data_IF_578067960923
#
_entry.id   IF_578067960923
#
_cell.length_a   1.000
_cell.length_b   1.000
_cell.length_c   1.000
_cell.angle_alpha   90.00
_cell.angle_beta   90.00
_cell.angle_gamma   90.00
#
_symmetry.space_group_name_H-M   'P 1'
#
loop_
_entity.id
_entity.type
_entity.pdbx_description
1 polymer ?
#
# COMPACT_ATOMS: atom_id res chain seq x y z
N UNK A 1 9.09 0.73 -9.71
CA UNK A 1 8.72 2.27 -9.07
C UNK A 1 8.36 3.08 -10.01
N UNK A 2 8.71 3.51 -11.32
CA UNK A 2 8.55 3.62 -12.34
C UNK A 2 7.40 4.77 -12.51
N UNK A 3 6.23 4.09 -12.28
CA UNK A 3 4.73 4.41 -12.39
C UNK A 3 4.13 5.11 -11.26
N UNK A 4 4.87 4.70 -9.44
CA UNK A 4 4.78 5.54 -8.16
C UNK A 4 4.40 7.17 -8.52
N UNK A 5 3.73 7.70 -7.73
CA UNK A 5 3.38 9.13 -7.51
C UNK A 5 3.84 9.19 -6.00
N UNK A 6 3.48 8.33 -5.06
CA UNK A 6 3.55 8.49 -4.24
C UNK A 6 5.09 9.12 -3.67
N UNK A 7 5.37 10.68 -3.26
CA UNK A 7 6.88 10.73 -3.66
C UNK A 7 7.69 10.37 -1.91
N UNK A 8 7.26 9.84 -1.05
CA UNK A 8 7.58 9.75 -0.27
C UNK A 8 8.42 8.24 0.10
N UNK A 9 7.49 7.35 -0.66
CA UNK A 9 8.10 5.93 -0.70
C UNK A 9 9.29 5.37 -2.32
N UNK A 10 8.60 6.80 -3.47
CA UNK A 10 9.08 6.61 -4.86
C UNK A 10 10.43 6.05 -4.60
N UNK A 11 11.22 6.52 -4.06
CA UNK A 11 12.83 5.95 -3.83
C UNK A 11 13.32 4.84 -3.36
N UNK A 12 12.30 4.52 -2.64
CA UNK A 12 12.72 3.14 -1.80
C UNK A 12 11.82 1.99 -2.16
N UNK A 13 11.65 1.85 -3.35
CA UNK A 13 10.72 0.87 -3.88
C UNK A 13 8.92 0.67 -3.65
N UNK A 14 8.99 1.44 -3.19
CA UNK A 14 7.07 1.35 -2.18
C UNK A 14 7.40 0.70 -0.89
N UNK A 15 8.15 1.04 0.02
CA UNK A 15 8.32 -0.10 0.96
C UNK A 15 8.18 1.41 2.01
N UNK A 16 7.08 0.82 3.19
CA UNK A 16 6.24 1.97 3.67
C UNK A 16 7.15 0.91 5.16
N UNK A 17 7.66 0.20 5.50
CA UNK A 17 8.10 -0.31 6.68
C UNK A 17 7.02 -1.06 7.08
N UNK A 18 7.47 -1.57 8.62
CA UNK A 18 5.94 -1.96 9.53
C UNK A 18 5.23 -1.37 9.69
N UNK A 19 3.74 -1.49 9.52
CA UNK A 19 3.10 -0.70 9.96
C UNK A 19 2.18 -0.99 10.88
N UNK A 20 1.90 0.11 12.23
CA UNK A 20 1.21 -0.27 13.16
C UNK A 20 -0.53 0.20 13.12
N UNK A 21 -1.33 -0.81 13.41
CA UNK A 21 -2.58 -0.52 13.32
C UNK A 21 -2.89 0.78 13.77
N UNK A 22 -3.90 1.50 12.35
CA UNK A 22 -4.35 3.00 12.47
C UNK A 22 -2.91 3.94 11.77
N UNK A 23 -2.29 3.17 11.32
CA UNK A 23 -1.18 4.34 10.68
C UNK A 23 -1.28 4.45 9.88
N UNK A 24 -2.49 3.91 8.61
CA UNK A 24 -2.95 4.20 7.58
C UNK A 24 -4.55 4.46 7.13
N UNK A 25 -5.17 5.02 6.52
CA UNK A 25 -6.40 4.87 5.89
C UNK A 25 -6.86 3.57 6.28
N UNK A 26 -8.24 3.29 6.54
CA UNK A 26 -8.97 2.19 6.80
C UNK A 26 -8.97 0.82 5.39
N UNK A 27 -9.14 1.23 4.46
CA UNK A 27 -9.15 1.07 3.31
C UNK A 27 -7.66 0.38 2.90
N UNK A 28 -6.49 1.10 3.34
CA UNK A 28 -5.40 0.43 3.33
C UNK A 28 -4.94 -0.81 4.21
N UNK A 29 -5.57 -0.92 4.89
CA UNK A 29 -5.16 -1.68 6.17
C UNK A 29 -6.35 -2.69 6.59
N UNK A 30 -7.62 -2.80 5.96
CA UNK A 30 -8.52 -3.62 5.63
C UNK A 30 -7.47 -4.74 4.53
N UNK A 31 -7.14 -4.07 3.46
CA UNK A 31 -6.28 -5.07 2.59
C UNK A 31 -5.12 -5.32 2.78
N UNK A 32 -4.45 -5.02 3.13
CA UNK A 32 -3.16 -5.32 4.12
C UNK A 32 -3.53 -6.52 4.95
N UNK A 33 -3.85 -6.31 5.57
CA UNK A 33 -4.47 -7.55 6.29
C UNK A 33 -5.28 -8.75 6.22
N UNK A 34 -5.93 -8.45 4.65
CA UNK A 34 -6.52 -9.54 3.92
C UNK A 34 -5.83 -10.63 3.21
N UNK A 35 -4.11 -9.82 2.88
CA UNK A 35 -3.57 -10.22 2.03
C UNK A 35 -2.46 -11.34 2.84
N UNK A 36 -1.86 -12.52 1.79
CA UNK A 36 -0.96 -13.47 2.39
C UNK A 36 0.38 -12.99 1.86
N UNK A 37 1.44 -13.06 2.71
CA UNK A 37 2.74 -13.01 3.14
C UNK A 37 3.45 -12.95 1.38
N UNK A 38 3.76 -12.21 0.74
CA UNK A 38 4.04 -12.20 -0.51
C UNK A 38 2.89 -11.97 -1.64
N UNK A 39 1.75 -11.69 -1.69
CA UNK A 39 0.61 -11.33 -2.11
C UNK A 39 0.38 -10.03 -2.60
N UNK A 40 0.28 -9.72 -3.82
CA UNK A 40 -0.13 -8.49 -4.31
C UNK A 40 -1.65 -8.10 -3.91
N UNK A 41 -2.18 -7.26 -4.06
CA UNK A 41 -3.56 -6.87 -4.09
C UNK A 41 -4.17 -6.49 -5.54
N UNK A 42 -5.63 -7.00 -5.92
CA UNK A 42 -6.05 -6.01 -7.41
C UNK A 42 -6.36 -4.16 -6.58
N UNK A 43 -6.03 -3.41 -7.53
CA UNK A 43 -6.10 -2.23 -7.19
C UNK A 43 -7.14 -2.09 -6.33
N UNK A 44 -6.91 -0.55 -5.11
CA UNK A 44 -8.12 -0.31 -4.33
C UNK A 44 -8.06 0.93 -4.80
N UNK A 45 -9.09 1.49 -4.81
CA UNK A 45 -9.55 2.55 -4.90
C UNK A 45 -9.84 3.63 -3.51
N UNK A 46 -9.12 4.78 -3.72
CA UNK A 46 -9.33 5.54 -2.53
C UNK A 46 -9.27 6.81 -3.06
N UNK A 47 -9.30 7.91 -2.15
CA UNK A 47 -9.51 9.14 -2.33
C UNK A 47 -8.21 9.77 -3.12
N UNK A 48 -7.61 9.15 -2.73
CA UNK A 48 -5.96 8.99 -3.20
C UNK A 48 -5.25 8.87 -4.63
N UNK A 49 -6.76 8.17 -5.34
CA UNK A 49 -6.50 7.25 -6.70
C UNK A 49 -6.67 5.62 -6.24
N UNK A 50 -5.64 5.00 -6.92
CA UNK A 50 -5.36 3.84 -7.15
C UNK A 50 -4.13 3.57 -6.44
N UNK A 51 -4.08 2.61 -5.51
CA UNK A 51 -3.27 1.70 -4.85
C UNK A 51 -2.88 0.48 -4.74
N UNK A 52 -1.85 -0.10 -5.42
CA UNK A 52 -1.04 -1.88 -5.38
C UNK A 52 -0.55 -2.18 -4.27
N UNK A 53 -1.28 -3.10 -3.28
CA UNK A 53 -0.37 -3.32 -1.93
C UNK A 53 0.36 -4.60 -2.50
N UNK A 54 1.55 -4.51 -1.42
CA UNK A 54 2.16 -6.47 -1.45
C UNK A 54 2.48 -6.40 -0.04
N UNK A 55 2.35 -7.21 0.39
CA UNK A 55 2.36 -7.91 1.75
C UNK A 55 3.63 -8.95 1.84
#
# INVERSE_FOLDING_TARGET
>A
MEYSQDSATKNVGGDIGILQSGSMILAFEDKAYELQVGQISEPIQTNYGFHIIKN
#
